data_IF_011989829664
#
_entry.id   IF_011989829664
#
_cell.length_a   1.000
_cell.length_b   1.000
_cell.length_c   1.000
_cell.angle_alpha   90.00
_cell.angle_beta   90.00
_cell.angle_gamma   90.00
#
_symmetry.space_group_name_H-M   'P 1'
#
loop_
_entity.id
_entity.type
_entity.pdbx_description
1 polymer ?
#
# COMPACT_ATOMS: atom_id res chain seq x y z
N UNK A 1 88.01 16.46 -7.83
CA UNK A 1 87.06 16.37 -8.54
C UNK A 1 86.38 15.22 -8.63
N UNK A 2 85.69 14.32 -8.09
CA UNK A 2 85.60 12.79 -7.76
C UNK A 2 84.10 12.48 -7.21
N UNK A 3 83.79 13.35 -6.23
CA UNK A 3 83.15 13.16 -5.06
C UNK A 3 81.27 13.85 -5.09
N UNK A 4 81.17 14.30 -6.65
CA UNK A 4 80.10 14.93 -6.78
C UNK A 4 78.65 14.41 -7.78
N UNK A 5 79.59 13.46 -8.40
CA UNK A 5 78.98 12.74 -9.11
C UNK A 5 78.02 11.52 -8.59
N UNK A 6 78.41 11.02 -7.63
CA UNK A 6 77.55 9.87 -6.92
C UNK A 6 76.57 10.59 -6.00
N UNK A 7 76.32 11.58 -5.98
CA UNK A 7 75.19 12.41 -5.40
C UNK A 7 73.61 12.30 -6.12
N UNK A 8 74.11 12.77 -7.42
CA UNK A 8 72.80 13.36 -8.53
C UNK A 8 72.39 11.66 -9.15
N UNK A 9 73.23 10.92 -9.01
CA UNK A 9 72.55 9.65 -9.75
C UNK A 9 71.57 8.84 -8.49
N UNK A 10 71.62 9.20 -7.48
CA UNK A 10 70.73 9.01 -6.07
C UNK A 10 69.32 9.68 -5.98
N UNK A 11 69.46 10.75 -6.17
CA UNK A 11 68.24 11.91 -6.44
C UNK A 11 67.49 11.44 -8.14
N UNK A 12 67.53 10.83 -9.14
CA UNK A 12 67.33 10.94 -10.10
C UNK A 12 66.19 9.71 -9.88
N UNK A 13 66.89 8.51 -8.88
CA UNK A 13 66.21 7.41 -8.90
C UNK A 13 64.92 7.71 -7.71
N UNK A 14 65.06 8.66 -7.12
CA UNK A 14 64.09 8.48 -6.21
C UNK A 14 62.82 9.69 -7.01
N UNK A 15 62.74 10.45 -7.95
CA UNK A 15 62.22 11.36 -8.68
C UNK A 15 61.92 10.21 -9.60
N UNK A 16 62.26 9.27 -10.53
CA UNK A 16 61.62 8.37 -11.16
C UNK A 16 60.92 7.59 -10.59
N UNK A 17 61.28 6.97 -8.88
CA UNK A 17 60.26 5.71 -8.17
C UNK A 17 59.16 6.69 -7.90
N UNK A 18 58.92 7.91 -7.50
CA UNK A 18 57.90 8.86 -7.17
C UNK A 18 56.46 8.96 -8.29
N UNK A 19 57.17 9.01 -9.77
CA UNK A 19 56.76 9.38 -10.51
C UNK A 19 55.89 8.07 -11.04
N UNK A 20 56.15 7.34 -10.87
CA UNK A 20 56.12 5.83 -11.05
C UNK A 20 54.91 5.44 -10.54
N UNK A 21 55.03 5.91 -9.15
CA UNK A 21 53.82 5.51 -7.81
C UNK A 21 53.03 6.25 -7.84
N UNK A 22 53.19 7.90 -8.47
CA UNK A 22 52.10 8.92 -8.88
C UNK A 22 51.01 8.19 -10.01
N UNK A 23 51.88 7.80 -11.02
CA UNK A 23 50.93 7.22 -11.88
C UNK A 23 50.63 5.86 -12.12
N UNK A 24 50.93 5.19 -11.04
CA UNK A 24 50.43 3.74 -10.89
C UNK A 24 48.65 4.27 -9.76
N UNK A 25 48.77 5.36 -9.46
CA UNK A 25 48.06 5.77 -8.38
C UNK A 25 46.72 6.43 -9.05
N UNK A 26 46.71 6.82 -10.69
CA UNK A 26 45.51 6.92 -11.24
C UNK A 26 44.74 6.02 -11.81
N UNK A 27 44.43 5.24 -11.04
CA UNK A 27 43.62 4.15 -11.24
C UNK A 27 42.11 4.93 -11.62
N UNK A 28 41.74 5.39 -12.60
CA UNK A 28 40.22 5.76 -13.24
C UNK A 28 38.90 4.63 -12.35
N UNK A 29 38.55 5.06 -11.79
CA UNK A 29 37.54 4.61 -10.49
C UNK A 29 36.33 4.16 -11.66
N UNK A 30 35.80 3.09 -12.22
CA UNK A 30 35.09 2.72 -12.78
C UNK A 30 33.75 3.60 -12.45
N UNK A 31 32.85 4.58 -13.95
CA UNK A 31 31.76 4.90 -13.54
C UNK A 31 30.78 3.62 -12.72
N UNK A 32 30.11 3.82 -11.81
CA UNK A 32 29.30 3.14 -11.07
C UNK A 32 28.39 2.97 -11.87
N UNK A 33 28.22 1.34 -12.63
CA UNK A 33 26.81 0.87 -13.11
C UNK A 33 26.12 1.04 -12.69
N UNK A 34 24.90 1.95 -13.20
CA UNK A 34 23.29 2.33 -12.67
C UNK A 34 22.99 0.28 -13.26
N UNK A 35 23.29 -0.80 -12.13
CA UNK A 35 22.75 -2.31 -12.50
C UNK A 35 21.10 -1.56 -13.06
N UNK A 36 20.82 -2.44 -14.00
CA UNK A 36 19.76 -2.93 -14.17
C UNK A 36 19.62 -3.66 -13.16
N UNK A 37 17.90 -3.62 -12.15
CA UNK A 37 17.77 -4.42 -11.13
C UNK A 37 17.17 -6.09 -12.48
N UNK A 38 17.19 -6.82 -12.66
CA UNK A 38 17.13 -8.35 -13.09
C UNK A 38 16.59 -8.70 -11.68
N UNK A 39 15.06 -9.14 -11.87
CA UNK A 39 14.54 -9.93 -11.15
C UNK A 39 14.38 -11.17 -11.81
N UNK A 40 15.47 -12.06 -10.59
CA UNK A 40 15.81 -13.76 -10.98
C UNK A 40 15.45 -14.32 -10.34
N UNK A 41 14.17 -15.24 -10.23
CA UNK A 41 14.19 -16.72 -9.32
C UNK A 41 12.27 -16.43 -9.28
N UNK A 42 11.82 -16.08 -10.49
CA UNK A 42 10.39 -16.47 -9.80
C UNK A 42 10.44 -17.82 -9.88
N UNK A 43 9.92 -18.35 -8.42
CA UNK A 43 9.36 -19.82 -8.68
C UNK A 43 7.86 -19.93 -9.24
N UNK A 44 8.46 -21.53 -9.87
CA UNK A 44 7.37 -22.01 -11.19
C UNK A 44 6.47 -22.82 -9.42
N UNK A 45 5.26 -22.09 -9.57
CA UNK A 45 4.34 -21.97 -8.43
C UNK A 45 3.64 -23.47 -8.94
N UNK A 46 3.80 -24.62 -8.24
CA UNK A 46 3.75 -25.80 -8.20
C UNK A 46 2.34 -26.29 -7.06
N UNK A 47 2.77 -25.11 -5.97
CA UNK A 47 1.75 -25.61 -5.05
C UNK A 47 1.24 -23.63 -4.15
N UNK A 48 -0.12 -23.57 -3.44
CA UNK A 48 -0.78 -22.95 -3.38
C UNK A 48 0.16 -22.16 -2.53
N UNK A 49 0.38 -20.69 -2.73
CA UNK A 49 1.21 -19.72 -2.30
C UNK A 49 0.81 -19.68 -1.00
N UNK A 50 1.75 -20.18 -0.19
CA UNK A 50 1.90 -19.52 1.25
C UNK A 50 2.94 -18.12 1.29
N UNK A 51 2.65 -17.11 1.99
CA UNK A 51 3.57 -16.05 2.00
C UNK A 51 4.83 -15.60 0.77
N UNK A 52 4.37 -15.82 0.10
CA UNK A 52 5.40 -15.02 -0.63
C UNK A 52 5.78 -13.44 -1.00
N UNK A 53 6.27 -13.13 -0.09
CA UNK A 53 6.79 -11.80 0.74
C UNK A 53 7.85 -11.33 -0.61
N UNK A 54 6.87 -10.35 -1.46
CA UNK A 54 7.88 -9.10 -2.43
C UNK A 54 9.27 -8.99 -2.28
N UNK A 55 9.91 -9.27 -2.07
CA UNK A 55 11.36 -8.55 -2.03
C UNK A 55 12.06 -7.79 -2.79
N UNK A 56 12.07 -6.47 -2.83
CA UNK A 56 12.52 -5.51 -3.50
C UNK A 56 14.08 -5.08 -2.82
N UNK A 57 15.12 -6.18 -3.32
CA UNK A 57 16.31 -5.46 -3.04
C UNK A 57 16.56 -4.46 -3.71
N UNK A 58 17.37 -3.32 -2.72
CA UNK A 58 18.25 -2.56 -3.57
C UNK A 58 19.50 -2.25 -2.85
N UNK A 59 20.70 -2.23 -3.68
CA UNK A 59 21.82 -2.25 -3.56
C UNK A 59 22.54 -1.97 -1.81
N UNK A 60 21.86 -1.54 -1.05
CA UNK A 60 21.94 -1.25 0.42
C UNK A 60 20.73 -1.77 1.08
N UNK A 61 19.37 -1.62 0.94
CA UNK A 61 18.60 -2.08 1.83
C UNK A 61 17.67 -3.48 1.36
N UNK A 62 17.28 -4.36 2.18
CA UNK A 62 16.03 -5.33 1.58
C UNK A 62 14.53 -4.29 2.31
N UNK A 63 14.18 -4.02 1.32
CA UNK A 63 12.53 -3.59 1.68
C UNK A 63 11.91 -4.59 0.75
N UNK A 64 11.32 -5.13 2.07
CA UNK A 64 10.27 -6.12 2.32
C UNK A 64 8.64 -5.22 1.64
N UNK A 65 7.89 -6.11 0.68
CA UNK A 65 6.87 -5.76 0.70
C UNK A 65 5.73 -6.35 1.30
N UNK A 66 5.86 -6.11 2.63
CA UNK A 66 5.20 -6.96 3.90
C UNK A 66 3.70 -5.46 3.67
N UNK A 67 2.53 -6.40 4.37
CA UNK A 67 1.20 -5.74 4.64
C UNK A 67 1.66 -5.00 5.98
N UNK A 68 2.29 -5.00 6.64
CA UNK A 68 2.95 -3.83 7.60
C UNK A 68 3.67 -2.43 6.78
N UNK A 69 4.29 -2.28 6.00
CA UNK A 69 5.52 -1.58 5.31
C UNK A 69 4.27 -0.53 4.44
N UNK A 70 3.24 -1.80 3.89
CA UNK A 70 2.18 -0.99 3.22
C UNK A 70 1.58 -0.19 4.25
N UNK A 71 0.75 -1.06 4.64
CA UNK A 71 -0.10 -0.34 5.78
C UNK A 71 0.49 1.47 6.14
N UNK A 72 1.95 0.74 6.94
CA UNK A 72 2.22 1.92 7.47
C UNK A 72 2.85 3.04 6.41
N UNK A 73 2.48 3.49 5.20
CA UNK A 73 2.40 4.17 4.19
C UNK A 73 0.99 4.69 3.48
N UNK A 74 0.03 3.74 3.58
CA UNK A 74 -1.46 3.91 3.73
C UNK A 74 -2.29 3.32 4.36
N UNK A 75 -2.95 4.47 5.52
CA UNK A 75 -3.65 4.23 6.53
C UNK A 75 -4.76 3.21 6.62
N UNK A 76 -5.62 3.45 5.06
CA UNK A 76 -6.47 2.40 4.84
C UNK A 76 -6.34 1.14 4.79
N UNK A 77 -5.54 0.54 4.83
CA UNK A 77 -4.93 -0.65 5.25
C UNK A 77 -4.56 -1.23 6.28
N UNK A 78 -5.14 -1.42 7.17
CA UNK A 78 -4.67 -2.00 8.64
C UNK A 78 -4.82 -3.68 8.87
N UNK A 79 -5.69 -4.19 7.99
CA UNK A 79 -6.06 -5.59 7.89
C UNK A 79 -5.12 -6.45 6.43
N UNK A 80 -4.38 -7.69 7.05
CA UNK A 80 -3.53 -8.41 6.46
C UNK A 80 -4.44 -9.41 4.56
N UNK A 81 -5.88 -8.89 5.61
CA UNK A 81 -6.64 -9.16 4.55
C UNK A 81 -7.83 -8.32 4.31
N UNK A 82 -8.85 -8.38 3.28
CA UNK A 82 -10.14 -7.95 3.45
C UNK A 82 -10.84 -9.36 3.19
N UNK A 83 -11.53 -9.68 4.26
CA UNK A 83 -12.65 -10.64 5.02
C UNK A 83 -13.79 -10.02 4.57
N UNK A 84 -14.71 -10.14 3.59
CA UNK A 84 -15.96 -9.50 3.59
C UNK A 84 -17.12 -10.49 4.68
N UNK A 85 -17.74 -9.61 5.04
CA UNK A 85 -18.68 -10.45 6.54
C UNK A 85 -19.92 -10.87 5.73
N UNK A 86 -19.93 -12.08 5.80
CA UNK A 86 -21.72 -12.36 5.64
C UNK A 86 -22.26 -11.88 6.62
N UNK A 87 -22.15 -11.43 7.93
CA UNK A 87 -23.18 -10.43 8.67
C UNK A 87 -23.55 -9.41 7.87
N UNK A 88 -25.19 -9.12 8.24
CA UNK A 88 -25.41 -7.30 7.95
C UNK A 88 -24.71 -6.33 8.45
N UNK A 89 -23.85 -5.32 7.48
CA UNK A 89 -22.81 -3.91 8.44
C UNK A 89 -23.84 -3.71 9.38
N UNK A 90 -23.45 -3.77 11.11
CA UNK A 90 -24.62 -2.78 11.27
C UNK A 90 -24.50 -1.33 11.39
N UNK A 91 -26.08 -0.56 11.60
CA UNK A 91 -26.47 0.99 11.76
C UNK A 91 -24.56 1.36 12.33
N UNK A 92 -24.09 1.29 13.86
CA UNK A 92 -23.17 1.73 14.21
C UNK A 92 -21.85 2.14 12.97
N UNK A 93 -21.52 1.27 11.83
CA UNK A 93 -20.62 1.13 11.20
C UNK A 93 -20.81 1.27 9.77
N UNK A 94 -22.21 2.22 9.77
CA UNK A 94 -23.36 3.18 8.66
C UNK A 94 -23.72 1.81 7.36
N UNK A 95 -23.82 0.46 8.00
CA UNK A 95 -24.93 -0.24 7.07
C UNK A 95 -26.28 -0.33 7.83
N UNK A 96 -27.31 -1.28 7.36
CA UNK A 96 -28.47 -1.34 7.95
C UNK A 96 -28.98 -2.19 8.63
N UNK A 97 -27.90 -3.38 9.17
CA UNK A 97 -27.87 -3.96 10.17
C UNK A 97 -29.37 -5.22 9.79
N UNK A 98 -29.49 -5.03 8.30
CA UNK A 98 -30.88 -6.20 7.96
C UNK A 98 -30.08 -6.83 6.71
N UNK A 99 -29.86 -8.20 6.62
CA UNK A 99 -29.74 -9.11 5.52
C UNK A 99 -30.25 -9.31 4.09
N UNK A 100 -31.81 -8.66 4.52
CA UNK A 100 -33.33 -8.95 3.39
C UNK A 100 -33.96 -7.77 4.00
N UNK A 101 -34.75 -7.11 3.11
CA UNK A 101 -35.80 -5.98 2.87
C UNK A 101 -37.32 -6.74 2.95
N UNK A 102 -37.85 -6.04 3.65
CA UNK A 102 -39.34 -6.63 3.60
C UNK A 102 -39.84 -6.50 2.50
N UNK A 103 -40.49 -7.51 1.36
CA UNK A 103 -41.12 -7.35 0.41
C UNK A 103 -41.82 -6.03 0.34
N UNK A 104 -42.15 -5.12 -0.81
CA UNK A 104 -42.50 -4.12 -1.07
C UNK A 104 -43.07 -3.25 -0.42
N UNK A 105 -41.69 -2.99 0.76
CA UNK A 105 -41.97 -1.89 2.07
C UNK A 105 -41.00 -0.50 1.09
N UNK A 106 -41.72 0.26 1.80
CA UNK A 106 -40.73 1.48 2.31
C UNK A 106 -39.78 1.45 3.41
N UNK A 107 -38.63 1.54 3.47
CA UNK A 107 -37.37 1.97 4.50
C UNK A 107 -37.45 3.39 4.78
N UNK A 108 -37.57 3.63 6.08
CA UNK A 108 -36.97 5.05 6.86
C UNK A 108 -36.12 4.83 8.03
N UNK A 109 -34.55 5.51 7.80
CA UNK A 109 -34.09 5.85 8.73
C UNK A 109 -34.96 6.58 9.89
N UNK A 110 -34.40 6.67 11.20
CA UNK A 110 -34.87 6.96 12.35
C UNK A 110 -33.67 7.97 13.27
N UNK A 111 -32.43 7.70 12.25
CA UNK A 111 -30.95 8.89 13.08
C UNK A 111 -30.61 7.69 14.10
N UNK A 112 -30.91 6.60 14.75
CA UNK A 112 -30.28 6.03 15.76
C UNK A 112 -30.35 4.30 16.03
N UNK A 113 -31.66 3.70 15.15
CA UNK A 113 -30.95 2.63 15.17
C UNK A 113 -31.79 1.56 13.51
N UNK A 114 -31.86 0.37 13.29
CA UNK A 114 -32.28 -0.22 12.62
C UNK A 114 -32.92 0.33 11.56
N UNK A 115 -33.29 0.91 10.22
CA UNK A 115 -34.40 1.31 9.56
C UNK A 115 -35.75 0.75 9.49
N UNK A 116 -36.97 1.64 9.70
CA UNK A 116 -38.51 0.83 10.13
C UNK A 116 -38.69 0.37 8.46
N UNK A 117 -39.52 -0.11 8.36
CA UNK A 117 -40.36 -0.36 7.20
C UNK A 117 -42.09 0.07 7.40
N UNK A 118 -42.10 0.42 6.33
CA UNK A 118 -43.45 1.68 6.22
C UNK A 118 -43.97 0.23 4.41
N UNK A 119 -44.68 -0.46 5.19
CA UNK A 119 -45.59 -1.65 5.07
C UNK A 119 -46.60 -1.04 3.27
N UNK A 120 -47.23 -1.84 2.46
CA UNK A 120 -47.77 -1.55 1.20
C UNK A 120 -49.37 -1.32 2.07
N UNK A 121 -49.53 0.23 1.41
CA UNK A 121 -50.83 0.63 1.90
C UNK A 121 -51.88 0.06 0.99
N UNK A 122 -53.52 -0.08 1.24
CA UNK A 122 -54.70 -0.25 0.92
C UNK A 122 -54.87 0.35 -0.24
N UNK A 123 -55.86 -0.08 -1.07
CA UNK A 123 -56.66 0.18 -2.06
C UNK A 123 -57.25 1.59 -2.14
N UNK A 124 -56.76 3.11 -2.41
CA UNK A 124 -57.26 4.28 -2.07
C UNK A 124 -56.73 5.05 -0.87
N UNK A 125 -55.53 4.20 -0.64
CA UNK A 125 -54.53 4.81 0.41
C UNK A 125 -53.53 5.79 -0.16
N UNK A 126 -53.09 7.28 0.29
CA UNK A 126 -52.01 7.96 -0.47
C UNK A 126 -50.79 8.00 0.92
N UNK A 127 -49.75 7.78 0.75
CA UNK A 127 -48.86 7.73 1.35
C UNK A 127 -48.53 9.28 1.86
N UNK A 128 -48.65 10.05 3.17
CA UNK A 128 -48.76 11.21 3.65
C UNK A 128 -46.77 10.99 4.47
N UNK A 129 -46.13 12.21 4.31
CA UNK A 129 -45.69 12.76 4.87
C UNK A 129 -45.49 13.26 6.02
N UNK A 130 -44.69 12.70 7.49
CA UNK A 130 -45.01 13.18 8.60
C UNK A 130 -44.11 13.69 9.40
N UNK A 131 -43.78 14.78 9.66
CA UNK A 131 -42.71 15.84 10.31
C UNK A 131 -42.13 15.12 11.27
N UNK A 132 -40.67 14.57 11.54
CA UNK A 132 -40.86 14.25 12.75
C UNK A 132 -40.44 12.76 12.82
N UNK A 133 -41.57 12.22 11.87
CA UNK A 133 -41.79 10.43 12.18
C UNK A 133 -41.95 9.84 10.48
N UNK A 134 -41.74 8.60 10.30
CA UNK A 134 -41.95 8.09 9.48
C UNK A 134 -43.74 8.21 8.62
N UNK A 135 -43.69 8.34 7.17
CA UNK A 135 -44.55 8.18 6.21
C UNK A 135 -45.71 7.32 7.22
N UNK A 136 -47.04 7.79 6.71
CA UNK A 136 -48.19 6.70 7.04
C UNK A 136 -49.01 7.17 6.00
N UNK A 137 -49.96 6.13 6.46
CA UNK A 137 -51.03 6.00 4.86
C UNK A 137 -52.25 6.23 5.26
N UNK A 138 -53.09 7.35 4.72
CA UNK A 138 -53.91 8.18 4.94
C UNK A 138 -54.83 7.51 3.76
N UNK A 139 -55.82 6.96 3.80
CA UNK A 139 -57.70 7.85 3.10
C UNK A 139 -57.85 8.94 2.90
N UNK A 140 -57.56 9.97 3.06
CA UNK A 140 -57.93 11.00 2.84
C UNK A 140 -56.03 11.96 2.30
N UNK A 141 -56.79 12.71 1.19
CA UNK A 141 -55.09 12.85 1.12
C UNK A 141 -55.12 14.53 1.48
N UNK A 142 -54.00 14.95 1.46
CA UNK A 142 -53.75 15.93 2.31
C UNK A 142 -54.23 17.52 2.18
#
# INVERSE_FOLDING_TARGET
>A
MRTRIAAQAKGWGILALALLMLVAGLSLAPSSVYGATTISGLPEETAPASDEVMVIEDATTTKKATLANIAANMPAITAPSLTLSTTPLPVTSGGWGLATLTPYSLYTGNGTGLPQAVGVGTTGQILGGVTGDAPSWSSNPP
#
